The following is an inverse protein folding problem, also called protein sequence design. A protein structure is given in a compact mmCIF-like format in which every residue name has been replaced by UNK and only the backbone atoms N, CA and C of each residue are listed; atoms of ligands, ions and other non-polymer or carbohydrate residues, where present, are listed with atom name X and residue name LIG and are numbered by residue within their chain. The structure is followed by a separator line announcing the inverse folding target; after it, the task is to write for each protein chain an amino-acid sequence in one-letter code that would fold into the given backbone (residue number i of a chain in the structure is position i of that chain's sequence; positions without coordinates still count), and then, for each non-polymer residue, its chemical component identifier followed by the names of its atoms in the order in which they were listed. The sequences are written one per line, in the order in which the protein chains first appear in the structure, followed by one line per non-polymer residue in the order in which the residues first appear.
data_IF_129151027662
#
_entry.id   IF_129151027662
#
_cell.length_a   1.000
_cell.length_b   1.000
_cell.length_c   1.000
_cell.angle_alpha   90.00
_cell.angle_beta   90.00
_cell.angle_gamma   90.00
#
_symmetry.space_group_name_H-M   'P 1'
#
loop_
_entity.id
_entity.type
_entity.pdbx_description
1 polymer ?
#
# COMPACT_ATOMS: atom_id res chain seq x y z
N UNK A 1 -20.42 -11.56 11.71
CA UNK A 1 -19.54 -11.20 10.46
C UNK A 1 -18.73 -12.53 10.13
N UNK A 2 -19.02 -12.79 8.94
CA UNK A 2 -17.67 -13.95 8.51
C UNK A 2 -16.50 -13.22 7.66
N UNK A 3 -16.43 -11.68 7.69
CA UNK A 3 -15.10 -11.26 7.62
C UNK A 3 -14.10 -11.58 8.21
N UNK A 4 -12.99 -12.38 7.63
CA UNK A 4 -11.52 -13.09 8.25
C UNK A 4 -11.20 -11.96 8.06
N UNK A 5 -10.94 -11.28 7.21
CA UNK A 5 -9.78 -10.10 6.76
C UNK A 5 -10.73 -8.87 6.02
N UNK A 6 -9.32 -7.87 6.52
CA UNK A 6 -10.03 -6.41 6.53
C UNK A 6 -8.44 -5.78 5.68
N UNK A 7 -8.79 -5.18 4.39
CA UNK A 7 -7.78 -4.46 3.66
C UNK A 7 -7.74 -3.09 3.86
N UNK A 8 -6.93 -2.31 4.31
CA UNK A 8 -6.30 -0.98 3.81
C UNK A 8 -5.58 -0.92 2.69
N UNK A 9 -6.32 -0.45 1.42
CA UNK A 9 -4.79 -0.54 0.54
C UNK A 9 -5.39 0.91 -0.43
N UNK A 10 -3.73 1.38 -0.59
CA UNK A 10 -3.50 2.97 -1.27
C UNK A 10 -3.12 2.72 -2.43
N UNK A 11 -3.62 3.50 -3.60
CA UNK A 11 -3.62 3.74 -4.86
C UNK A 11 -2.14 4.10 -5.47
N UNK A 12 -1.53 4.03 -6.40
CA UNK A 12 -0.74 4.86 -7.03
C UNK A 12 -0.96 6.54 -7.73
N UNK A 13 -0.25 6.86 -7.93
CA UNK A 13 -0.21 7.80 -8.20
C UNK A 13 -1.14 8.44 -9.31
N UNK A 14 -1.99 8.95 -10.03
CA UNK A 14 -2.66 9.27 -10.92
C UNK A 14 -4.08 8.27 -11.33
N UNK A 15 -4.23 7.43 -10.14
CA UNK A 15 -5.50 6.68 -9.93
C UNK A 15 -6.51 6.89 -8.88
N UNK A 16 -7.79 6.58 -8.95
CA UNK A 16 -8.31 7.19 -8.34
C UNK A 16 -9.61 5.84 -7.30
N UNK A 17 -9.07 6.25 -6.43
CA UNK A 17 -9.93 4.56 -5.43
C UNK A 17 -10.72 4.18 -5.85
N UNK A 18 -12.37 4.74 -6.70
CA UNK A 18 -13.53 4.17 -6.81
C UNK A 18 -12.93 3.23 -8.43
N UNK A 19 -11.82 3.02 -8.90
CA UNK A 19 -11.49 2.24 -9.74
C UNK A 19 -10.05 1.31 -9.16
N UNK A 20 -9.08 1.71 -8.49
CA UNK A 20 -8.60 1.11 -8.18
C UNK A 20 -9.03 -0.07 -6.83
N UNK A 21 -10.17 0.10 -6.45
CA UNK A 21 -11.21 -1.10 -5.42
C UNK A 21 -11.63 -2.49 -6.64
N UNK A 22 -11.38 -1.64 -7.95
CA UNK A 22 -12.39 -2.85 -8.80
C UNK A 22 -11.03 -3.77 -8.66
N UNK A 23 -10.04 -3.92 -8.73
CA UNK A 23 -8.84 -4.76 -8.55
C UNK A 23 -8.62 -6.00 -7.54
N UNK A 24 -9.29 -5.86 -6.47
CA UNK A 24 -10.10 -6.58 -5.63
C UNK A 24 -11.17 -7.27 -5.67
N UNK A 25 -12.32 -7.00 -6.71
CA UNK A 25 -13.35 -7.63 -7.23
C UNK A 25 -13.49 -9.31 -6.88
N UNK A 26 -12.43 -9.90 -6.81
CA UNK A 26 -12.15 -10.78 -7.52
C UNK A 26 -12.09 -11.86 -5.90
N UNK A 27 -11.92 -11.41 -5.08
CA UNK A 27 -11.87 -11.74 -3.45
C UNK A 27 -13.20 -12.30 -3.07
N UNK A 28 -13.11 -12.86 -2.14
CA UNK A 28 -14.43 -13.69 -1.66
C UNK A 28 -15.02 -12.41 -0.92
N UNK A 29 -16.29 -11.58 -1.32
CA UNK A 29 -16.83 -10.85 -0.93
C UNK A 29 -17.32 -10.85 0.98
N UNK A 30 -17.62 -12.07 1.08
CA UNK A 30 -18.28 -12.62 2.50
C UNK A 30 -16.82 -12.98 3.43
N UNK A 31 -15.85 -12.61 3.15
CA UNK A 31 -14.70 -12.63 3.74
C UNK A 31 -13.44 -11.56 4.54
N UNK A 32 -13.46 -10.79 2.94
CA UNK A 32 -12.58 -9.54 2.21
C UNK A 32 -13.73 -8.66 2.78
N UNK A 33 -13.42 -7.47 3.47
CA UNK A 33 -13.43 -6.22 3.39
C UNK A 33 -12.16 -4.86 3.10
N UNK A 34 -13.04 -4.30 2.33
CA UNK A 34 -11.66 -3.92 1.47
C UNK A 34 -12.12 -2.06 2.15
N UNK A 35 -11.00 -1.19 2.34
CA UNK A 35 -10.91 -0.16 2.69
C UNK A 35 -9.88 0.61 1.67
N UNK A 36 -10.35 1.61 0.91
CA UNK A 36 -9.78 2.40 -0.31
C UNK A 36 -9.70 3.55 -0.30
N UNK A 37 -9.06 4.33 0.56
CA UNK A 37 -8.86 6.23 0.78
C UNK A 37 -8.83 6.18 -0.58
N UNK A 38 -9.15 7.72 -1.03
CA UNK A 38 -8.97 8.27 -1.88
C UNK A 38 -7.85 9.17 -0.82
N UNK A 39 -6.61 9.52 -2.12
CA UNK A 39 -6.01 10.53 -2.07
C UNK A 39 -6.19 11.91 -2.06
N UNK A 40 -6.19 13.01 -1.53
CA UNK A 40 -6.45 14.01 -1.52
C UNK A 40 -6.49 15.05 -2.50
N UNK A 41 -5.75 15.39 -3.25
CA UNK A 41 -4.82 16.16 -4.58
C UNK A 41 -5.50 15.48 -5.51
N UNK A 42 -6.41 15.93 -6.03
CA UNK A 42 -6.74 15.41 -7.15
C UNK A 42 -6.20 16.33 -8.90
N UNK A 43 -6.13 16.23 -9.96
CA UNK A 43 -5.52 16.73 -10.60
C UNK A 43 -6.13 16.10 -12.52
N UNK A 44 -5.69 17.20 -13.30
CA UNK A 44 -6.34 16.31 -14.16
C UNK A 44 -4.81 15.75 -14.94
N UNK A 45 -5.26 14.20 -15.73
CA UNK A 45 -3.75 14.02 -16.34
C UNK A 45 -3.38 14.22 -17.95
N UNK A 46 -2.22 14.90 -17.83
CA UNK A 46 -1.47 15.37 -19.01
C UNK A 46 -1.51 14.74 -20.20
N UNK A 47 -1.30 14.63 -21.38
CA UNK A 47 -1.34 15.92 -22.29
C UNK A 47 -3.12 16.34 -22.52
N UNK A 48 -4.28 15.10 -22.09
CA UNK A 48 -5.19 15.93 -22.64
C UNK A 48 -6.26 16.36 -21.93
N UNK A 49 -5.92 16.05 -20.06
CA UNK A 49 -6.68 16.92 -19.50
C UNK A 49 -8.31 16.19 -19.45
N UNK A 50 -8.43 15.30 -20.13
CA UNK A 50 -9.96 14.89 -19.64
C UNK A 50 -10.25 13.97 -19.06
N UNK A 51 -8.53 13.35 -18.16
CA UNK A 51 -8.94 12.33 -16.82
C UNK A 51 -8.64 12.76 -15.82
N UNK A 52 -9.03 12.97 -14.85
CA UNK A 52 -8.74 13.25 -12.93
C UNK A 52 -8.16 11.89 -12.68
N UNK A 53 -6.71 11.96 -11.94
CA UNK A 53 -5.99 11.54 -10.94
C UNK A 53 -6.29 11.63 -9.85
N UNK A 54 -5.00 10.77 -8.95
CA UNK A 54 -5.31 11.66 -7.52
C UNK A 54 -3.75 11.58 -7.28
N UNK A 55 -2.82 11.92 -6.33
CA UNK A 55 -1.71 11.86 -5.65
C UNK A 55 -1.72 12.44 -3.90
N UNK A 56 -1.25 11.42 -3.18
CA UNK A 56 -1.06 11.43 -1.92
C UNK A 56 0.06 12.46 -1.50
N UNK A 57 1.23 12.69 -1.85
CA UNK A 57 2.19 13.71 -1.79
C UNK A 57 2.96 14.26 -2.60
N UNK A 58 3.70 14.93 -3.18
CA UNK A 58 4.62 15.64 -4.02
C UNK A 58 5.91 16.19 -2.90
N UNK A 59 6.92 16.95 -3.82
CA UNK A 59 7.84 17.70 -2.75
C UNK A 59 7.47 18.70 -2.28
N UNK A 60 6.46 19.20 -2.75
CA UNK A 60 6.18 20.41 -2.03
C UNK A 60 5.38 20.45 -0.77
N UNK A 61 5.65 20.86 0.50
CA UNK A 61 5.75 20.24 2.20
C UNK A 61 5.21 19.22 2.41
N UNK A 62 6.46 18.07 2.23
CA UNK A 62 6.22 16.87 2.13
C UNK A 62 5.94 16.27 3.26
N UNK A 63 6.66 16.78 4.33
CA UNK A 63 6.50 16.64 5.83
C UNK A 63 4.64 16.92 6.50
N UNK A 64 4.19 18.16 5.92
CA UNK A 64 2.97 18.66 6.74
C UNK A 64 1.68 17.85 5.80
N UNK A 65 2.03 17.63 4.37
CA UNK A 65 1.07 16.56 3.98
C UNK A 65 0.86 15.56 4.29
N UNK A 66 2.83 15.05 4.65
CA UNK A 66 2.50 13.47 5.27
C UNK A 66 1.43 13.32 6.48
N UNK A 67 1.35 14.55 7.57
CA UNK A 67 0.92 14.58 8.58
C UNK A 67 -0.56 14.39 7.98
N UNK A 68 -0.86 15.08 6.89
CA UNK A 68 -2.63 15.32 6.99
C UNK A 68 -3.22 14.26 6.32
N UNK A 69 -2.46 13.25 5.90
CA UNK A 69 -2.68 11.99 4.84
C UNK A 69 -2.82 10.96 6.62
N UNK A 70 -2.09 10.93 6.87
CA UNK A 70 -1.78 9.81 8.37
C UNK A 70 -3.02 10.46 9.08
N UNK A 71 -3.52 11.49 9.45
CA UNK A 71 -4.65 11.89 10.18
C UNK A 71 -5.95 11.32 9.34
N UNK A 72 -6.02 11.62 8.43
CA UNK A 72 -6.67 11.32 7.10
C UNK A 72 -7.27 10.00 7.27
N UNK A 73 -6.06 9.30 7.55
CA UNK A 73 -6.30 7.34 7.58
C UNK A 73 -6.96 7.04 8.42
N UNK A 74 -5.99 7.91 10.14
CA UNK A 74 -6.48 7.20 11.32
C UNK A 74 -7.76 7.36 11.52
N UNK A 75 -8.22 8.68 10.51
CA UNK A 75 -9.80 8.89 11.45
C UNK A 75 -10.84 8.17 9.96
N UNK A 76 -10.48 7.31 9.25
CA UNK A 76 -11.14 6.25 8.49
C UNK A 76 -11.10 5.23 9.10
N UNK A 77 -9.33 4.63 9.79
CA UNK A 77 -9.38 3.77 10.32
C UNK A 77 -10.62 3.45 12.01
N UNK A 78 -10.91 4.55 12.11
CA UNK A 78 -11.52 4.64 13.31
C UNK A 78 -12.79 4.61 13.08
N UNK A 79 -13.19 5.42 12.42
CA UNK A 79 -14.77 5.05 11.67
C UNK A 79 -15.19 3.58 11.35
N UNK A 80 -14.19 2.86 10.87
CA UNK A 80 -14.58 1.45 9.85
C UNK A 80 -14.54 0.84 11.25
N UNK A 81 -13.69 0.92 12.47
CA UNK A 81 -14.07 0.32 13.24
C UNK A 81 -13.77 -1.42 13.29
N UNK A 82 -12.29 -1.75 12.74
CA UNK A 82 -12.34 -3.04 12.38
C UNK A 82 -12.35 -4.12 13.47
N UNK A 83 -12.82 -5.25 13.72
CA UNK A 83 -12.77 -6.31 14.96
C UNK A 83 -11.46 -6.83 14.78
N UNK A 84 -11.09 -6.67 16.01
CA UNK A 84 -9.44 -7.26 16.55
C UNK A 84 -9.10 -8.74 15.91
N UNK A 85 -11.11 -9.41 15.72
CA UNK A 85 -10.94 -11.02 15.53
C UNK A 85 -10.51 -10.91 13.87
N UNK A 86 -10.27 -9.71 12.90
CA UNK A 86 -9.81 -9.65 11.70
C UNK A 86 -8.54 -9.81 11.36
N UNK A 87 -8.04 -10.55 10.21
CA UNK A 87 -6.59 -9.75 9.78
C UNK A 87 -7.02 -8.98 8.98
N UNK A 88 -5.56 -7.81 9.68
CA UNK A 88 -5.72 -6.53 9.00
C UNK A 88 -4.51 -6.95 7.90
N UNK A 89 -4.43 -6.20 6.89
CA UNK A 89 -4.08 -6.67 5.75
C UNK A 89 -3.70 -5.15 5.37
N UNK A 90 -2.46 -4.73 4.93
CA UNK A 90 -2.15 -3.44 4.08
C UNK A 90 -1.75 -3.61 2.92
N UNK A 91 -2.17 -2.89 1.30
CA UNK A 91 -1.51 -2.79 0.37
C UNK A 91 -0.99 -1.52 0.34
N UNK A 92 -0.10 -1.03 -0.15
CA UNK A 92 0.40 -0.29 -0.94
C UNK A 92 0.90 -0.34 -2.22
N UNK A 93 0.27 0.21 -3.56
CA UNK A 93 0.65 0.03 -5.00
C UNK A 93 1.43 1.76 -5.39
N UNK A 94 2.57 1.49 -5.68
CA UNK A 94 3.09 2.56 -6.07
C UNK A 94 3.12 3.37 -5.25
N UNK A 95 3.30 5.17 -5.65
CA UNK A 95 3.21 5.73 -4.88
C UNK A 95 2.55 5.59 -2.84
N UNK A 96 1.35 4.63 -3.34
CA UNK A 96 0.70 3.71 -2.27
C UNK A 96 1.48 3.35 -1.09
N UNK A 97 2.33 2.82 -1.73
CA UNK A 97 3.80 2.30 -0.56
C UNK A 97 4.14 3.27 0.13
N UNK A 98 4.61 4.62 -0.20
CA UNK A 98 5.42 5.47 0.87
C UNK A 98 4.17 5.97 1.78
N UNK A 99 2.80 5.99 1.62
CA UNK A 99 1.95 6.54 2.48
C UNK A 99 1.43 5.23 3.71
N UNK A 100 1.24 3.93 2.96
CA UNK A 100 0.90 2.68 4.10
C UNK A 100 2.23 2.67 4.70
N UNK A 101 3.05 2.91 4.31
CA UNK A 101 4.63 2.69 5.55
C UNK A 101 4.42 3.70 6.26
N UNK A 102 4.44 5.05 5.92
CA UNK A 102 4.59 5.98 6.86
C UNK A 102 3.38 5.69 8.25
N UNK A 103 2.10 5.57 7.49
CA UNK A 103 1.17 5.21 8.28
C UNK A 103 1.62 4.50 9.54
N UNK A 104 1.69 3.41 9.14
CA UNK A 104 2.30 2.30 9.77
C UNK A 104 3.21 2.27 10.98
N UNK A 105 3.87 3.19 10.28
CA UNK A 105 5.74 3.85 11.17
C UNK A 105 4.84 4.74 12.17
N UNK A 106 4.27 5.71 12.11
CA UNK A 106 3.65 6.82 12.83
C UNK A 106 2.67 6.49 13.45
N UNK A 107 1.36 6.03 13.17
CA UNK A 107 0.13 5.42 13.82
C UNK A 107 0.31 4.08 14.75
N UNK A 108 1.65 3.68 14.37
CA UNK A 108 2.17 2.23 15.58
C UNK A 108 1.03 1.13 15.53
N UNK A 109 0.70 1.30 14.11
CA UNK A 109 -0.32 -0.06 13.67
C UNK A 109 0.31 -1.50 13.60
N UNK A 110 -0.68 -2.31 14.41
CA UNK A 110 -0.20 -3.99 14.28
C UNK A 110 -0.64 -4.31 13.00
N UNK A 111 -0.28 -5.31 12.03
CA UNK A 111 -0.88 -5.84 10.71
C UNK A 111 -0.58 -7.18 11.11
N UNK A 112 -1.26 -8.32 9.93
CA UNK A 112 -0.99 -9.62 9.58
C UNK A 112 -0.33 -9.53 8.39
N UNK A 113 -0.81 -8.51 7.31
CA UNK A 113 0.46 -8.66 6.01
C UNK A 113 0.31 -7.59 5.76
N UNK A 114 1.89 -7.42 5.31
CA UNK A 114 2.01 -5.92 4.60
C UNK A 114 2.40 -5.94 3.34
N UNK A 115 1.83 -5.38 1.84
CA UNK A 115 2.15 -5.73 0.58
C UNK A 115 2.73 -4.54 0.03
N UNK A 116 4.11 -4.55 -0.61
CA UNK A 116 4.33 -3.18 -0.62
C UNK A 116 4.74 -3.86 -2.45
N UNK A 117 3.81 -3.05 -2.84
CA UNK A 117 3.57 -3.46 -4.37
C UNK A 117 4.07 -2.63 -5.45
N UNK A 118 5.27 -2.75 -5.94
CA UNK A 118 5.45 -2.30 -6.90
C UNK A 118 5.87 -0.76 -6.94
N UNK A 119 6.18 -0.08 -5.97
CA UNK A 119 6.52 1.20 -4.61
C UNK A 119 7.97 1.64 -4.21
N UNK A 120 7.84 1.90 -3.69
CA UNK A 120 9.28 2.59 -3.54
C UNK A 120 9.12 2.84 -0.92
N UNK A 121 9.93 2.30 -0.80
CA UNK A 121 10.10 2.49 0.83
C UNK A 121 10.50 4.08 0.93
N UNK A 122 10.25 4.86 1.57
CA UNK A 122 10.25 5.98 2.04
C UNK A 122 11.84 5.92 3.02
N UNK A 123 12.69 6.64 2.44
CA UNK A 123 14.32 6.66 2.63
C UNK A 123 14.10 7.29 4.09
N UNK A 124 13.40 8.23 4.74
CA UNK A 124 13.54 8.25 6.67
C UNK A 124 13.09 7.10 7.42
N UNK A 125 12.42 6.08 6.73
CA UNK A 125 11.97 5.06 7.55
C UNK A 125 12.95 3.91 8.14
N UNK A 126 13.15 3.78 9.36
CA UNK A 126 14.16 3.00 9.62
C UNK A 126 13.85 2.05 10.80
N UNK A 127 14.84 0.74 11.21
CA UNK A 127 13.69 -0.17 11.93
C UNK A 127 13.39 -0.02 13.08
N UNK A 128 13.92 1.17 13.95
CA UNK A 128 13.01 1.69 15.29
C UNK A 128 11.55 2.09 14.73
N UNK A 129 11.27 2.78 13.88
CA UNK A 129 9.42 2.81 13.10
C UNK A 129 8.58 1.50 13.27
N UNK A 130 9.54 0.54 13.13
CA UNK A 130 9.00 -0.60 13.12
C UNK A 130 9.09 -1.79 14.17
N UNK A 131 10.01 -1.53 15.15
CA UNK A 131 9.67 -2.51 16.61
C UNK A 131 8.39 -3.19 17.08
N UNK A 132 7.33 -2.30 16.49
CA UNK A 132 6.18 -2.65 17.40
C UNK A 132 5.41 -3.96 16.29
N UNK A 133 5.67 -3.84 15.33
CA UNK A 133 5.72 -5.09 14.47
C UNK A 133 5.86 -6.34 15.32
N UNK A 134 4.88 -7.42 15.35
CA UNK A 134 5.23 -8.71 15.57
C UNK A 134 6.11 -9.68 14.46
N UNK A 135 6.47 -10.42 15.05
CA UNK A 135 7.70 -11.46 14.36
C UNK A 135 6.38 -12.58 13.21
N UNK A 136 5.03 -12.76 13.87
CA UNK A 136 4.40 -13.01 12.91
C UNK A 136 3.87 -12.49 11.57
N UNK A 137 3.74 -11.30 11.23
CA UNK A 137 3.68 -10.33 10.69
C UNK A 137 4.16 -10.56 9.00
N UNK A 138 3.17 -10.94 7.94
CA UNK A 138 3.68 -11.30 6.78
C UNK A 138 4.50 -10.15 6.31
N UNK A 139 5.30 -9.77 5.50
CA UNK A 139 5.76 -8.75 4.49
C UNK A 139 6.06 -9.34 3.07
N UNK A 140 5.73 -8.75 1.90
CA UNK A 140 5.16 -9.42 0.82
C UNK A 140 5.92 -8.27 0.00
N UNK A 141 7.23 -8.25 -0.96
CA UNK A 141 7.25 -7.13 -1.70
C UNK A 141 7.08 -7.77 -3.20
N UNK A 142 6.41 -6.90 -4.06
CA UNK A 142 5.46 -7.43 -5.20
C UNK A 142 6.20 -6.41 -5.98
N UNK A 143 6.44 -7.22 -7.16
CA UNK A 143 7.06 -6.42 -8.69
C UNK A 143 7.23 -7.00 -10.02
N UNK A 144 6.33 -6.29 -11.12
CA UNK A 144 6.70 -6.71 -12.29
C UNK A 144 8.27 -6.48 -12.75
N UNK A 145 8.12 -7.77 -13.49
CA UNK A 145 9.62 -7.63 -14.31
C UNK A 145 10.09 -6.67 -15.42
N UNK A 146 8.79 -6.05 -15.87
CA UNK A 146 8.59 -5.60 -17.15
C UNK A 146 8.64 -3.56 -16.29
N UNK A 147 8.28 -3.61 -15.06
CA UNK A 147 8.18 -2.44 -14.31
C UNK A 147 8.88 -0.96 -15.37
N UNK A 148 8.70 -0.32 -15.72
CA UNK A 148 9.40 0.71 -16.33
C UNK A 148 9.85 1.46 -15.23
N UNK A 149 9.33 1.98 -14.28
CA UNK A 149 10.12 2.72 -13.02
C UNK A 149 10.67 1.68 -11.94
N UNK A 150 10.87 0.64 -11.60
CA UNK A 150 11.56 0.19 -10.87
C UNK A 150 12.68 -0.84 -11.97
N UNK A 151 13.82 -0.03 -12.02
CA UNK A 151 15.25 -1.05 -12.57
C UNK A 151 15.05 -2.11 -11.76
N UNK A 152 16.10 -2.96 -12.20
CA UNK A 152 16.75 -4.21 -11.34
C UNK A 152 17.56 -3.36 -9.99
N UNK A 153 18.38 -2.64 -9.80
CA UNK A 153 19.04 -1.48 -9.20
C UNK A 153 18.12 -1.23 -8.01
N UNK A 154 17.10 -0.74 -8.93
CA UNK A 154 15.97 -0.06 -7.49
C UNK A 154 15.35 -0.99 -6.78
N UNK A 155 14.72 -2.08 -7.62
CA UNK A 155 14.67 -3.48 -7.02
C UNK A 155 15.43 -4.19 -5.99
N UNK A 156 16.44 -4.37 -6.37
CA UNK A 156 17.58 -4.84 -5.10
C UNK A 156 17.59 -3.67 -4.07
N UNK A 157 17.97 -2.31 -4.21
CA UNK A 157 17.90 -1.59 -3.20
C UNK A 157 16.53 -1.74 -2.12
N UNK A 158 15.24 -1.90 -2.99
CA UNK A 158 14.13 -2.09 -2.27
C UNK A 158 14.26 -3.16 -1.28
N UNK A 159 14.70 -4.04 -1.84
CA UNK A 159 14.70 -5.90 -1.14
C UNK A 159 15.51 -5.50 0.42
N UNK A 160 16.76 -5.17 -0.32
CA UNK A 160 18.00 -4.68 0.92
C UNK A 160 16.96 -4.54 2.38
N UNK A 161 16.56 -2.86 1.94
CA UNK A 161 15.57 -1.99 3.06
C UNK A 161 14.52 -2.73 3.25
N UNK A 162 13.87 -3.49 2.34
CA UNK A 162 12.51 -4.26 3.24
C UNK A 162 13.22 -5.15 4.30
N UNK A 163 14.16 -6.01 4.06
CA UNK A 163 15.08 -7.08 4.85
C UNK A 163 15.67 -6.61 6.24
N UNK A 164 16.20 -4.83 5.93
CA UNK A 164 16.73 -4.21 7.55
C UNK A 164 15.65 -3.72 8.15
N UNK A 165 14.34 -3.45 7.26
CA UNK A 165 13.27 -2.98 8.59
C UNK A 165 12.70 -3.96 9.05
N UNK A 166 12.13 -5.33 8.54
CA UNK A 166 11.23 -6.12 8.59
C UNK A 166 12.19 -7.63 9.08
N UNK A 167 13.52 -7.39 8.67
CA UNK A 167 14.14 -8.99 8.83
C UNK A 167 13.85 -10.23 7.93
N UNK A 168 12.57 -10.82 8.03
CA UNK A 168 12.08 -11.80 6.84
C UNK A 168 11.36 -10.79 5.83
N UNK A 169 11.54 -10.92 4.91
CA UNK A 169 10.34 -10.51 3.51
C UNK A 169 10.48 -11.54 2.61
N UNK A 170 9.32 -11.77 2.34
CA UNK A 170 9.37 -12.06 0.67
C UNK A 170 8.92 -11.32 -0.19
N UNK A 171 9.62 -12.29 -1.07
CA UNK A 171 9.58 -11.32 -2.53
C UNK A 171 9.24 -12.36 -3.99
N UNK A 172 7.75 -11.69 -4.34
CA UNK A 172 7.41 -12.08 -5.48
C UNK A 172 7.20 -11.15 -6.93
N UNK A 173 7.52 -11.99 -7.93
CA UNK A 173 7.46 -11.06 -9.12
C UNK A 173 6.49 -11.64 -10.39
N UNK A 174 6.10 -10.92 -11.01
CA UNK A 174 5.14 -10.94 -12.18
C UNK A 174 5.94 -10.21 -13.71
N UNK A 175 5.64 -11.37 -14.64
CA UNK A 175 6.01 -10.54 -15.95
C UNK A 175 4.59 -10.08 -16.62
N UNK A 176 4.64 -8.59 -15.99
CA UNK A 176 3.90 -7.15 -15.69
C UNK A 176 4.71 -6.02 -15.87
N UNK A 177 4.26 -5.18 -16.62
CA UNK A 177 4.08 -3.88 -16.22
C UNK A 177 4.24 -2.92 -15.13
N UNK A 178 4.60 -1.52 -14.65
CA UNK A 178 4.13 -0.87 -13.50
C UNK A 178 2.40 -0.43 -13.70
N UNK A 179 1.46 -2.02 -13.13
CA UNK A 179 0.57 -2.21 -13.29
C UNK A 179 -0.17 -2.86 -11.52
N UNK A 180 -1.44 -2.76 -11.49
CA UNK A 180 -1.70 -4.08 -10.41
C UNK A 180 -2.48 -4.22 -11.31
N UNK A 181 -2.89 -5.73 -10.63
CA UNK A 181 -3.34 -7.08 -11.49
C UNK A 181 -4.52 -7.70 -10.42
N UNK A 182 -5.97 -7.62 -10.85
CA UNK A 182 -6.49 -8.80 -9.84
C UNK A 182 -6.17 -10.06 -9.27
N UNK A 183 -5.90 -10.80 -10.94
CA UNK A 183 -5.60 -12.14 -10.47
C UNK A 183 -4.21 -12.06 -9.07
N UNK A 184 -3.19 -11.27 -9.26
CA UNK A 184 -1.83 -11.06 -8.52
C UNK A 184 -2.62 -10.67 -6.75
N UNK A 185 -3.83 -9.54 -7.09
CA UNK A 185 -4.22 -9.62 -5.20
C UNK A 185 -4.94 -10.51 -5.08
N UNK A 186 -5.67 -11.65 -5.71
CA UNK A 186 -5.72 -12.78 -5.32
C UNK A 186 -4.96 -13.88 -4.94
N UNK A 187 -4.07 -14.46 -5.80
CA UNK A 187 -2.58 -14.84 -5.34
C UNK A 187 -2.41 -14.36 -3.77
N UNK A 188 -2.43 -12.82 -4.09
CA UNK A 188 -1.70 -12.55 -2.68
C UNK A 188 -2.64 -12.42 -1.31
N UNK A 189 -4.11 -13.00 -1.48
CA UNK A 189 -5.42 -13.33 -0.42
C UNK A 189 -4.99 -14.10 0.66
N UNK A 190 -4.31 -15.64 -0.06
CA UNK A 190 -4.27 -16.67 0.54
C UNK A 190 -3.03 -16.85 1.08
#
# INVERSE_FOLDING_TARGET
SKTKNVWFVCHGIGHLSRYFIKHFNELNKEENYIIAPQAQSKFYIAPKMKHVGACWLTKEQTKKETNNVINYFNTILAVENTPSTCNLIFLGFSQGVSVVMRLIAKSKLKFNKLILYSGRIPIELTKNDFKHIDNKSEVCLVYGTKDSYLDEKTINSEKKKAKELFGNVSTINFDIGHEINSSIVNLLAV
#
